data_IF_314319968769
#
_entry.id   IF_314319968769
#
_cell.length_a   1.000
_cell.length_b   1.000
_cell.length_c   1.000
_cell.angle_alpha   90.00
_cell.angle_beta   90.00
_cell.angle_gamma   90.00
#
_symmetry.space_group_name_H-M   'P 1'
#
loop_
_entity.id
_entity.type
_entity.pdbx_description
1 polymer ?
#
# COMPACT_ATOMS: atom_id res chain seq x y z
N UNK A 1 -23.35 -13.90 0.46
CA UNK A 1 -22.82 -12.60 -0.70
C UNK A 1 -21.87 -12.86 -0.85
N UNK A 2 -21.39 -12.75 -2.46
CA UNK A 2 -20.20 -12.09 -2.86
C UNK A 2 -19.56 -10.92 -2.62
N UNK A 3 -19.10 -10.46 -2.17
CA UNK A 3 -18.88 -8.83 -2.15
C UNK A 3 -16.96 -8.85 -2.85
N UNK A 4 -17.30 -7.45 -3.43
CA UNK A 4 -15.94 -6.91 -4.11
C UNK A 4 -14.60 -7.26 -3.49
N UNK A 5 -14.87 -6.38 -2.25
CA UNK A 5 -13.64 -6.55 -0.86
C UNK A 5 -13.23 -7.99 -0.90
N UNK A 6 -13.98 -9.36 -1.12
CA UNK A 6 -13.92 -10.63 -1.02
C UNK A 6 -13.22 -11.32 -2.14
N UNK A 7 -13.73 -10.82 -3.26
CA UNK A 7 -13.02 -11.25 -4.24
C UNK A 7 -12.03 -10.46 -5.37
N UNK A 8 -11.28 -9.54 -4.09
CA UNK A 8 -10.97 -8.07 -4.69
C UNK A 8 -9.48 -8.83 -5.03
N UNK A 9 -8.48 -9.87 -4.74
CA UNK A 9 -7.54 -10.70 -4.85
C UNK A 9 -7.88 -11.08 -6.83
N UNK A 10 -8.82 -11.92 -7.05
CA UNK A 10 -9.36 -12.25 -8.07
C UNK A 10 -9.63 -11.08 -9.37
N UNK A 11 -10.21 -10.58 -9.05
CA UNK A 11 -10.58 -9.29 -9.32
C UNK A 11 -9.48 -8.23 -9.83
N UNK A 12 -8.68 -8.20 -8.95
CA UNK A 12 -7.68 -7.53 -9.42
C UNK A 12 -6.63 -7.86 -10.42
N UNK A 13 -6.66 -9.38 -10.67
CA UNK A 13 -5.97 -9.91 -11.23
C UNK A 13 -6.48 -9.95 -12.56
N UNK A 14 -7.93 -10.28 -13.08
CA UNK A 14 -8.76 -9.90 -14.05
C UNK A 14 -8.53 -8.96 -14.77
N UNK A 15 -8.95 -7.54 -13.80
CA UNK A 15 -8.63 -6.47 -14.33
C UNK A 15 -7.69 -5.85 -14.74
N UNK A 16 -6.37 -6.34 -14.16
CA UNK A 16 -5.07 -5.73 -15.15
C UNK A 16 -4.78 -6.58 -16.59
N UNK A 17 -5.37 -7.89 -15.97
CA UNK A 17 -5.26 -8.49 -17.82
C UNK A 17 -6.00 -7.86 -19.07
N UNK A 18 -7.36 -7.35 -18.23
CA UNK A 18 -8.24 -6.82 -19.35
C UNK A 18 -7.59 -5.46 -19.84
N UNK A 19 -7.05 -4.74 -18.62
CA UNK A 19 -6.34 -3.29 -18.93
C UNK A 19 -5.33 -3.90 -19.71
N UNK A 20 -4.56 -4.58 -19.54
CA UNK A 20 -3.24 -5.25 -20.18
C UNK A 20 -3.76 -4.95 -22.05
N UNK A 21 -4.58 -5.75 -21.94
CA UNK A 21 -5.06 -6.24 -23.50
C UNK A 21 -5.82 -4.80 -24.71
N UNK A 22 -6.65 -3.97 -23.59
CA UNK A 22 -7.20 -3.11 -24.15
C UNK A 22 -7.18 -2.39 -23.56
N UNK A 23 -6.13 -1.21 -23.29
CA UNK A 23 -5.72 -0.06 -22.62
C UNK A 23 -6.62 1.39 -23.33
N UNK A 24 -7.17 1.25 -24.40
CA UNK A 24 -7.95 2.25 -25.00
C UNK A 24 -8.75 2.98 -23.89
N UNK A 25 -9.55 2.36 -23.33
CA UNK A 25 -10.82 3.06 -22.71
C UNK A 25 -10.43 3.85 -21.80
N UNK A 26 -9.16 3.26 -20.60
CA UNK A 26 -8.62 3.38 -19.39
C UNK A 26 -7.61 4.35 -19.95
N UNK A 27 -6.74 4.80 -20.95
CA UNK A 27 -5.80 6.49 -20.72
C UNK A 27 -6.14 7.34 -20.55
N UNK A 28 -7.26 7.20 -20.82
CA UNK A 28 -7.88 9.41 -21.02
C UNK A 28 -8.11 9.49 -19.49
N UNK A 29 -8.41 8.21 -18.75
CA UNK A 29 -8.70 8.67 -17.14
C UNK A 29 -7.17 8.70 -16.17
N UNK A 30 -6.53 8.92 -16.92
CA UNK A 30 -4.88 9.38 -16.00
C UNK A 30 -5.16 10.55 -14.70
N UNK A 31 -5.73 11.38 -15.16
CA UNK A 31 -5.85 12.85 -13.84
C UNK A 31 -6.99 12.15 -13.26
N UNK A 32 -7.71 11.43 -13.50
CA UNK A 32 -8.05 10.64 -12.35
C UNK A 32 -7.91 10.06 -11.49
N UNK A 33 -6.83 9.48 -11.25
CA UNK A 33 -6.38 8.61 -10.24
C UNK A 33 -6.23 9.28 -8.74
N UNK A 34 -5.88 10.81 -8.53
CA UNK A 34 -5.11 11.56 -7.97
C UNK A 34 -6.77 11.60 -6.99
N UNK A 35 -8.12 12.08 -7.72
CA UNK A 35 -9.40 12.29 -7.31
C UNK A 35 -9.89 11.12 -6.49
N UNK A 36 -9.74 10.11 -7.41
CA UNK A 36 -10.35 8.10 -7.18
C UNK A 36 -9.35 8.13 -5.78
N UNK A 37 -8.31 8.44 -5.34
CA UNK A 37 -7.69 7.50 -4.50
C UNK A 37 -7.76 8.65 -3.46
N UNK A 38 -8.07 10.40 -3.39
CA UNK A 38 -8.54 10.78 -2.13
C UNK A 38 -10.20 10.55 -2.04
N UNK A 39 -11.03 10.04 -2.62
CA UNK A 39 -12.29 9.18 -2.55
C UNK A 39 -12.15 7.92 -1.27
N UNK A 40 -10.68 7.29 -1.67
CA UNK A 40 -11.01 5.75 -1.09
C UNK A 40 -10.28 6.50 0.50
N UNK A 41 -9.45 7.30 0.97
CA UNK A 41 -8.66 8.25 1.66
C UNK A 41 -10.28 8.67 2.31
N UNK A 42 -10.86 8.88 1.94
CA UNK A 42 -12.43 9.71 2.46
C UNK A 42 -13.14 8.16 2.96
N UNK A 43 -13.41 7.45 2.23
CA UNK A 43 -14.11 6.16 2.52
C UNK A 43 -13.33 5.58 4.19
N UNK A 44 -11.66 5.63 4.00
CA UNK A 44 -11.41 4.93 4.90
C UNK A 44 -11.12 6.05 6.32
N UNK A 45 -11.01 7.36 6.33
CA UNK A 45 -11.25 8.49 7.02
C UNK A 45 -12.85 8.36 7.99
N UNK A 46 -13.67 7.71 7.17
CA UNK A 46 -14.63 7.38 7.92
C UNK A 46 -15.10 6.19 8.78
N UNK A 47 -14.33 5.38 8.46
CA UNK A 47 -14.26 4.10 9.92
C UNK A 47 -13.09 4.26 10.85
N UNK A 48 -12.18 5.81 10.98
CA UNK A 48 -11.33 5.86 11.89
C UNK A 48 -12.09 6.67 13.43
N UNK A 49 -11.19 6.91 14.16
CA UNK A 49 -11.17 7.49 15.20
C UNK A 49 -10.23 8.53 15.82
N UNK A 50 -10.11 9.17 16.21
CA UNK A 50 -9.11 10.41 16.85
C UNK A 50 -7.92 9.60 18.11
N UNK A 51 -9.02 9.03 18.61
CA UNK A 51 -8.07 7.83 19.61
C UNK A 51 -7.33 6.95 18.72
N UNK A 52 -7.45 6.57 17.47
CA UNK A 52 -6.37 5.27 16.77
C UNK A 52 -4.94 5.71 16.41
N UNK A 53 -5.13 7.00 16.42
CA UNK A 53 -3.56 8.36 16.15
C UNK A 53 -2.87 8.32 17.45
N UNK A 54 -3.90 8.96 18.31
CA UNK A 54 -3.11 8.69 20.16
C UNK A 54 -2.62 7.99 20.31
N UNK A 55 -2.96 6.42 19.79
CA UNK A 55 -2.54 5.14 20.50
C UNK A 55 -1.51 5.00 19.47
N UNK A 56 -1.11 5.40 18.44
CA UNK A 56 -0.34 5.46 17.21
C UNK A 56 0.93 5.44 17.99
N UNK A 57 0.69 7.18 18.34
CA UNK A 57 1.87 8.34 18.78
C UNK A 57 2.43 7.74 20.12
N UNK A 58 1.77 7.24 21.09
CA UNK A 58 1.58 6.44 22.20
C UNK A 58 2.94 5.27 21.98
N UNK A 59 3.00 4.69 20.83
CA UNK A 59 3.59 3.56 20.25
C UNK A 59 4.28 3.56 19.16
N UNK A 60 5.72 4.52 19.43
CA UNK A 60 6.22 4.33 17.66
C UNK A 60 6.93 3.83 17.50
N UNK A 61 7.00 2.81 18.31
CA UNK A 61 8.17 1.65 17.56
C UNK A 61 8.40 1.17 16.26
N UNK A 62 6.78 1.02 16.20
CA UNK A 62 6.33 0.06 14.72
C UNK A 62 7.54 1.37 13.78
N UNK A 63 6.48 2.36 13.75
CA UNK A 63 6.90 3.98 13.14
C UNK A 63 8.12 3.60 12.91
N UNK A 64 9.30 3.60 13.45
CA UNK A 64 10.68 3.33 13.64
C UNK A 64 11.29 2.17 12.75
N UNK A 65 10.47 1.21 12.99
CA UNK A 65 10.70 0.02 12.32
C UNK A 65 10.28 0.30 11.10
N UNK A 66 9.54 0.74 10.44
CA UNK A 66 8.99 0.84 9.03
C UNK A 66 10.25 1.80 8.58
N UNK A 67 10.52 3.21 9.12
CA UNK A 67 11.59 4.10 8.67
C UNK A 67 13.09 3.39 8.24
N UNK A 68 13.36 2.40 9.69
CA UNK A 68 14.48 1.91 8.84
C UNK A 68 14.73 0.56 7.96
N UNK A 69 13.75 0.03 8.00
CA UNK A 69 13.60 -0.76 6.80
C UNK A 69 13.47 -0.52 6.05
N UNK A 70 12.36 0.50 5.61
CA UNK A 70 12.14 0.75 4.04
C UNK A 70 13.53 1.59 3.63
N UNK A 71 14.07 2.49 4.21
CA UNK A 71 15.18 3.38 4.03
C UNK A 71 16.63 2.64 3.91
N UNK A 72 16.56 1.02 4.52
CA UNK A 72 18.05 0.56 4.41
C UNK A 72 17.61 -0.47 3.74
N UNK A 73 16.90 -1.61 4.21
CA UNK A 73 16.76 -3.30 3.25
C UNK A 73 16.01 -2.76 2.10
N UNK A 74 15.20 -1.76 1.90
CA UNK A 74 14.89 -1.79 0.02
C UNK A 74 16.07 -1.66 -0.65
N UNK A 75 16.37 -0.13 -0.24
CA UNK A 75 18.08 0.32 -0.92
C UNK A 75 18.64 -0.54 -1.41
N UNK A 76 19.34 -1.72 -0.49
CA UNK A 76 20.30 -2.75 -0.20
C UNK A 76 20.04 -3.82 -1.02
N UNK A 77 18.62 -4.16 -1.17
CA UNK A 77 18.03 -5.29 -2.10
C UNK A 77 17.95 -4.54 -3.58
N UNK A 78 17.40 -3.81 -3.38
CA UNK A 78 17.43 -3.51 -5.08
C UNK A 78 18.93 -3.57 -5.61
N UNK A 79 20.03 -2.89 -4.86
CA UNK A 79 21.28 -3.09 -5.74
C UNK A 79 21.59 -4.08 -5.53
N UNK A 80 21.36 -5.22 -4.78
CA UNK A 80 21.91 -6.46 -4.39
C UNK A 80 21.07 -7.50 -5.80
N UNK A 81 19.34 -7.43 -6.00
CA UNK A 81 18.71 -8.43 -6.65
C UNK A 81 19.29 -7.53 -8.46
N UNK A 82 19.45 -6.29 -8.27
CA UNK A 82 20.18 -5.49 -9.85
C UNK A 82 21.11 -6.64 -10.38
N UNK A 83 22.73 -6.64 -9.12
CA UNK A 83 23.59 -7.91 -9.03
C UNK A 83 23.23 -9.11 -9.39
N UNK A 84 22.26 -9.39 -8.92
CA UNK A 84 21.99 -11.36 -9.34
C UNK A 84 21.24 -11.18 -10.55
N UNK A 85 20.78 -10.49 -10.98
CA UNK A 85 20.12 -10.99 -12.53
C UNK A 85 20.74 -10.03 -13.66
N UNK A 86 22.64 -9.44 -12.72
CA UNK A 86 23.09 -9.28 -14.37
C UNK A 86 22.10 -7.91 -14.96
N UNK A 87 21.49 -6.90 -14.23
CA UNK A 87 20.66 -5.95 -15.15
C UNK A 87 21.51 -4.27 -15.25
N UNK A 88 21.31 -4.12 -16.34
CA UNK A 88 22.04 -2.51 -17.01
C UNK A 88 22.47 -1.39 -15.94
N UNK A 89 23.25 -0.92 -16.09
CA UNK A 89 23.05 0.17 -15.20
C UNK A 89 21.75 1.26 -14.73
N UNK A 90 21.15 1.59 -16.13
CA UNK A 90 20.13 2.27 -15.97
C UNK A 90 18.86 1.38 -15.25
N UNK A 91 18.90 0.45 -15.56
CA UNK A 91 17.62 -0.67 -14.68
C UNK A 91 18.16 -0.59 -12.67
N UNK A 92 19.54 -0.83 -12.69
CA UNK A 92 19.67 -0.99 -11.58
C UNK A 92 19.79 0.82 -10.65
N UNK A 93 20.05 1.49 -11.38
CA UNK A 93 19.95 2.85 -10.92
C UNK A 93 17.95 2.89 -10.91
N UNK A 94 17.30 2.57 -11.82
CA UNK A 94 15.94 2.45 -11.44
C UNK A 94 15.52 1.75 -10.24
N UNK A 95 15.86 0.23 -10.31
CA UNK A 95 15.74 -0.44 -8.95
C UNK A 95 16.14 0.13 -7.40
N UNK A 96 17.28 0.75 -7.48
CA UNK A 96 17.73 1.88 -6.19
C UNK A 96 16.89 3.24 -5.84
N UNK A 97 15.73 3.53 -7.13
CA UNK A 97 15.68 5.01 -6.79
C UNK A 97 14.10 4.65 -6.15
N UNK A 98 13.70 2.99 -6.69
CA UNK A 98 12.20 2.93 -6.49
C UNK A 98 12.31 2.39 -4.84
N UNK A 99 14.11 1.48 -4.41
CA UNK A 99 13.94 0.69 -3.12
C UNK A 99 14.36 1.89 -2.24
N UNK A 100 14.54 3.56 -2.82
CA UNK A 100 15.06 4.75 -1.84
C UNK A 100 13.99 5.10 -1.89
N UNK A 101 12.68 5.63 -2.09
CA UNK A 101 11.09 5.82 -1.81
C UNK A 101 10.88 5.31 -0.99
N UNK A 102 10.15 6.43 0.26
CA UNK A 102 9.29 6.18 0.88
C UNK A 102 8.11 5.02 0.59
N UNK A 103 7.50 4.79 1.93
CA UNK A 103 5.88 3.82 1.68
C UNK A 103 5.16 4.73 0.48
N UNK A 104 4.16 4.12 0.35
CA UNK A 104 3.40 4.73 -0.92
C UNK A 104 2.07 4.54 -0.46
N UNK A 105 0.98 5.68 -0.70
CA UNK A 105 -0.11 5.88 -0.26
C UNK A 105 -1.26 4.80 -1.06
N UNK A 106 -1.05 3.96 -1.48
CA UNK A 106 -2.02 2.25 -2.02
C UNK A 106 -1.61 1.71 -0.36
N UNK A 107 -0.38 1.54 -0.23
CA UNK A 107 -0.21 0.88 1.02
C UNK A 107 -1.41 1.22 2.56
N UNK A 108 -1.83 2.27 2.78
CA UNK A 108 -2.85 2.38 3.12
C UNK A 108 -4.26 1.94 3.17
N UNK A 109 -4.38 1.54 1.45
CA UNK A 109 -5.79 1.38 1.23
C UNK A 109 -5.72 -0.10 1.13
N UNK A 110 -4.58 -1.16 0.81
CA UNK A 110 -4.24 -2.41 0.90
C UNK A 110 -4.17 -3.06 2.50
N UNK A 111 -3.37 -1.72 3.85
CA UNK A 111 -4.12 -2.17 5.21
C UNK A 111 -5.18 -2.37 5.39
N UNK A 112 -5.88 -0.87 4.79
CA UNK A 112 -7.40 -1.37 5.22
C UNK A 112 -8.56 -2.76 4.31
N UNK A 113 -7.71 -2.93 3.43
CA UNK A 113 -8.43 -4.12 2.73
C UNK A 113 -8.47 -5.46 4.04
N UNK A 114 -6.32 -5.55 4.07
CA UNK A 114 -6.28 -6.66 4.74
C UNK A 114 -6.69 -6.47 6.41
N UNK A 115 -7.45 -5.59 6.70
CA UNK A 115 -8.00 -5.48 8.29
C UNK A 115 -6.39 -5.38 9.31
N UNK A 116 -5.80 -4.49 8.78
CA UNK A 116 -4.90 -4.19 9.31
C UNK A 116 -4.83 -2.53 9.96
N UNK A 117 -3.77 -1.76 10.84
CA UNK A 117 -4.14 -0.86 11.41
C UNK A 117 -3.77 0.46 10.52
N UNK A 118 -5.15 0.74 9.85
CA UNK A 118 -4.91 1.84 9.18
C UNK A 118 -4.27 3.31 9.14
N UNK A 119 -4.36 3.59 10.97
CA UNK A 119 -4.23 5.12 11.28
C UNK A 119 -2.47 5.01 11.54
N UNK A 120 -1.60 3.33 11.87
CA UNK A 120 -0.42 3.48 11.94
C UNK A 120 0.05 3.52 10.35
N UNK A 121 -0.70 2.78 9.57
CA UNK A 121 -0.23 2.83 8.35
C UNK A 121 0.10 4.39 8.24
N UNK A 122 -1.36 5.34 7.98
CA UNK A 122 -1.00 6.47 7.59
C UNK A 122 0.07 7.43 8.09
N UNK A 123 0.22 7.33 9.28
CA UNK A 123 1.55 8.08 10.63
C UNK A 123 2.52 7.24 9.86
N UNK A 124 2.66 5.86 9.23
CA UNK A 124 4.03 5.56 8.75
C UNK A 124 4.26 6.11 7.43
N UNK A 125 3.50 6.12 6.76
CA UNK A 125 3.90 6.72 5.14
C UNK A 125 4.24 7.93 5.44
N UNK A 126 3.55 8.81 6.22
CA UNK A 126 3.85 10.60 6.85
C UNK A 126 5.31 10.71 7.28
N UNK A 127 5.38 9.67 7.72
CA UNK A 127 6.74 10.26 8.34
C UNK A 127 8.16 9.30 7.50
N UNK A 128 7.41 8.73 7.07
CA UNK A 128 8.54 8.15 5.77
C UNK A 128 8.92 8.48 4.80
N UNK A 129 7.45 9.77 4.38
CA UNK A 129 7.87 10.49 3.13
C UNK A 129 8.38 11.86 3.74
N UNK A 130 8.06 12.13 4.89
CA UNK A 130 9.22 13.06 5.46
C UNK A 130 10.44 13.06 5.70
N UNK A 131 10.64 11.45 6.00
CA UNK A 131 11.96 11.29 6.14
C UNK A 131 12.95 10.79 4.72
N UNK A 132 11.70 10.70 3.58
CA UNK A 132 12.67 10.09 2.57
C UNK A 132 13.06 11.66 1.90
N UNK A 133 12.17 12.79 1.97
CA UNK A 133 12.98 13.92 1.49
C UNK A 133 14.34 14.48 1.46
N UNK A 134 14.97 13.49 2.61
CA UNK A 134 16.67 14.14 2.81
C UNK A 134 16.95 12.71 2.58
N UNK A 135 16.60 11.46 2.89
CA UNK A 135 17.11 9.96 2.93
C UNK A 135 16.93 9.63 1.38
N UNK A 136 16.18 9.28 0.48
CA UNK A 136 16.15 9.87 -0.71
C UNK A 136 17.31 9.96 -1.58
N UNK A 137 16.91 11.14 -1.54
CA UNK A 137 18.45 12.02 -2.34
C UNK A 137 19.96 11.40 -1.80
N UNK A 138 19.79 11.27 -0.63
CA UNK A 138 21.22 10.69 0.14
C UNK A 138 21.69 9.38 -0.65
N UNK A 139 20.33 8.77 -0.27
CA UNK A 139 20.71 7.15 -0.71
C UNK A 139 21.10 7.15 -1.88
N UNK A 140 20.26 8.14 -2.97
CA UNK A 140 20.77 7.95 -4.47
C UNK A 140 22.09 8.35 -4.67
N UNK A 141 22.36 9.48 -4.34
CA UNK A 141 23.98 10.07 -4.45
C UNK A 141 24.92 9.51 -3.99
N UNK A 142 25.07 8.91 -2.50
CA UNK A 142 25.72 7.62 -2.06
C UNK A 142 26.09 6.65 -3.49
N UNK A 143 25.11 6.04 -3.42
CA UNK A 143 25.34 4.81 -4.65
C UNK A 143 25.31 4.50 -6.07
N UNK A 144 24.56 6.16 -6.54
CA UNK A 144 24.76 6.42 -7.89
C UNK A 144 25.69 7.31 -8.44
N UNK A 145 26.32 8.22 -7.57
CA UNK A 145 26.77 9.02 -7.54
C UNK A 145 25.98 10.55 -8.05
N UNK A 146 24.86 10.33 -8.12
CA UNK A 146 24.17 12.14 -8.43
C UNK A 146 23.57 12.33 -7.74
N UNK A 147 23.06 13.80 -7.62
CA UNK A 147 22.55 14.60 -6.89
C UNK A 147 21.01 14.67 -6.86
N UNK A 148 19.90 13.93 -6.52
CA UNK A 148 18.65 14.12 -6.83
C UNK A 148 18.14 14.80 -6.30
N UNK A 149 17.27 15.78 -6.61
CA UNK A 149 16.56 16.74 -6.24
C UNK A 149 15.05 16.31 -6.48
N UNK A 150 14.58 15.87 -4.51
CA UNK A 150 13.04 15.86 -4.44
C UNK A 150 12.63 17.13 -3.96
N UNK A 151 11.36 17.30 -4.75
CA UNK A 151 10.40 18.32 -4.13
C UNK A 151 9.60 18.74 -2.65
N UNK A 152 10.30 18.61 -2.24
CA UNK A 152 9.49 18.41 -0.10
C UNK A 152 8.29 19.21 -0.70
N UNK A 153 8.45 20.15 -0.97
CA UNK A 153 6.85 20.82 -0.49
C UNK A 153 5.87 20.32 -1.50
N UNK A 154 6.30 19.85 -2.53
CA UNK A 154 4.95 19.46 -3.59
C UNK A 154 4.84 18.15 -3.09
N UNK A 155 5.54 17.49 -2.58
CA UNK A 155 5.05 15.94 -2.21
C UNK A 155 3.92 16.42 -0.85
N UNK A 156 4.89 17.01 0.24
CA UNK A 156 3.61 17.11 1.48
C UNK A 156 2.69 17.95 1.30
N UNK A 157 2.82 18.83 -0.04
CA UNK A 157 1.48 19.14 -0.06
C UNK A 157 0.01 18.17 -1.12
N UNK A 158 0.98 17.47 -1.89
CA UNK A 158 0.08 16.56 -2.24
C UNK A 158 -0.65 15.47 -1.01
N UNK A 159 0.28 15.10 -0.25
CA UNK A 159 -0.13 14.14 0.82
C UNK A 159 -1.28 15.23 1.29
N UNK A 160 -0.88 15.86 1.43
CA UNK A 160 -2.07 17.23 2.83
C UNK A 160 -3.04 17.02 1.98
N UNK A 161 -2.74 17.11 0.60
CA UNK A 161 -4.47 17.30 -0.48
C UNK A 161 -5.20 16.08 -0.67
N UNK A 162 -4.23 14.85 -0.74
CA UNK A 162 -4.73 13.68 -1.62
C UNK A 162 -5.34 12.61 -0.13
N UNK A 163 -4.22 13.11 1.03
CA UNK A 163 -4.49 11.70 1.60
C UNK A 163 -5.25 12.43 3.12
N UNK A 164 -4.36 13.84 3.65
CA UNK A 164 -4.77 14.18 5.27
C UNK A 164 -6.13 14.50 5.32
N UNK A 165 -6.48 15.63 4.17
CA UNK A 165 -7.83 16.22 4.29
C UNK A 165 -8.73 15.36 4.02
N UNK A 166 -8.86 14.49 3.67
CA UNK A 166 -9.80 13.13 3.06
C UNK A 166 -9.94 12.75 4.62
N UNK A 167 -8.86 12.42 4.75
CA UNK A 167 -9.02 11.39 6.17
C UNK A 167 -9.32 12.29 7.03
N UNK A 168 -9.46 13.63 7.36
CA UNK A 168 -9.36 14.47 8.53
C UNK A 168 -11.13 14.20 8.53
N UNK A 169 -11.60 14.53 6.75
CA UNK A 169 -12.96 14.97 6.68
C UNK A 169 -13.99 13.97 7.14
N UNK A 170 -13.31 12.70 6.83
CA UNK A 170 -13.80 11.44 7.10
C UNK A 170 -13.83 10.95 8.74
N UNK A 171 -12.70 11.58 9.51
CA UNK A 171 -13.37 11.14 10.74
C UNK A 171 -13.85 12.26 11.90
N UNK A 172 -13.98 13.47 10.89
CA UNK A 172 -14.52 14.69 11.83
C UNK A 172 -16.04 14.17 11.31
N UNK A 173 -16.65 13.78 10.28
CA UNK A 173 -17.78 13.04 10.30
C UNK A 173 -18.15 11.96 11.19
N UNK A 174 -16.84 10.61 11.61
CA UNK A 174 -16.99 9.74 12.37
C UNK A 174 -17.17 10.54 13.79
N UNK A 175 -16.84 11.51 13.99
CA UNK A 175 -16.51 11.85 15.26
C UNK A 175 -17.94 12.66 15.40
N UNK A 176 -18.79 13.39 14.97
CA UNK A 176 -19.97 14.20 15.02
C UNK A 176 -21.33 13.55 14.55
N UNK A 177 -21.19 12.29 13.81
CA UNK A 177 -22.24 11.59 13.33
C UNK A 177 -21.75 10.58 12.95
N UNK A 178 -21.70 9.80 14.53
CA UNK A 178 -21.45 8.43 14.60
C UNK A 178 -22.98 7.22 14.19
N UNK A 179 -23.82 7.82 14.06
CA UNK A 179 -24.78 6.96 13.50
C UNK A 179 -25.21 6.92 12.49
N UNK A 180 -24.62 8.04 10.68
CA UNK A 180 -24.30 7.75 9.58
C UNK A 180 -24.04 7.13 9.67
N UNK A 181 -22.12 7.15 9.66
CA UNK A 181 -21.42 6.54 9.88
C UNK A 181 -21.21 5.11 10.15
N UNK A 182 -21.93 4.45 11.08
CA UNK A 182 -22.52 3.36 11.27
C UNK A 182 -22.97 2.57 10.83
N UNK A 183 -24.02 3.17 9.56
CA UNK A 183 -25.04 2.77 8.57
C UNK A 183 -24.23 2.47 7.38
N UNK A 184 -23.25 3.15 6.95
CA UNK A 184 -22.72 3.12 5.10
C UNK A 184 -21.69 2.30 5.28
N UNK A 185 -20.81 1.97 6.90
CA UNK A 185 -19.40 1.66 7.28
C UNK A 185 -19.60 0.20 6.60
N UNK A 186 -20.44 -0.60 6.51
CA UNK A 186 -20.86 -1.97 5.89
C UNK A 186 -20.23 -1.53 4.22
N UNK A 187 -20.83 -0.57 3.97
CA UNK A 187 -20.32 -0.64 2.18
C UNK A 187 -19.00 0.22 2.19
N UNK A 188 -18.28 0.86 2.74
CA UNK A 188 -17.20 1.45 2.77
C UNK A 188 -16.36 0.57 1.96
N UNK A 189 -15.91 -0.72 2.71
CA UNK A 189 -14.94 -1.43 1.60
C UNK A 189 -15.11 -2.16 0.30
N UNK A 190 -15.81 -2.21 -0.10
CA UNK A 190 -16.44 -2.72 -1.46
C UNK A 190 -16.38 -1.51 -2.32
N UNK A 191 -16.66 -0.60 -1.86
CA UNK A 191 -16.86 1.47 -2.89
C UNK A 191 -15.70 1.62 -2.52
N UNK A 192 -14.35 1.36 -1.37
CA UNK A 192 -13.14 1.13 -1.83
C UNK A 192 -12.74 -0.02 -2.29
N UNK A 193 -12.81 -0.87 -2.51
CA UNK A 193 -12.33 -1.94 -3.65
C UNK A 193 -12.70 -1.71 -4.70
N UNK A 194 -13.41 -1.12 -5.21
CA UNK A 194 -14.07 -0.88 -6.85
C UNK A 194 -13.60 0.17 -7.04
N UNK A 195 -13.01 0.88 -6.17
CA UNK A 195 -12.65 2.05 -6.76
C UNK A 195 -11.17 1.79 -7.15
N UNK A 196 -10.43 1.11 -6.35
CA UNK A 196 -9.00 0.60 -6.30
C UNK A 196 -8.71 -0.43 -7.83
N UNK A 197 -9.90 -1.22 -8.02
CA UNK A 197 -9.73 -1.91 -8.74
C UNK A 197 -9.56 -1.19 -10.40
N UNK A 198 -10.51 -0.09 -10.68
CA UNK A 198 -10.32 1.18 -12.08
C UNK A 198 -9.29 1.78 -11.41
N UNK A 199 -8.54 2.49 -9.96
CA UNK A 199 -7.08 2.90 -10.53
C UNK A 199 -5.95 1.80 -10.69
N UNK A 200 -6.03 0.74 -10.56
CA UNK A 200 -5.07 -0.97 -10.72
C UNK A 200 -5.16 -1.22 -12.16
N UNK A 201 -6.31 -0.77 -13.05
CA UNK A 201 -6.37 -0.96 -14.46
C UNK A 201 -6.37 0.18 -15.16
N UNK A 202 -6.91 1.65 -14.19
CA UNK A 202 -5.70 2.84 -15.32
C UNK A 202 -4.71 2.93 -14.94
N UNK A 203 -3.38 2.57 -14.09
CA UNK A 203 -2.43 1.81 -14.11
C UNK A 203 -1.85 0.81 -14.99
N UNK A 204 -2.47 -0.22 -15.37
CA UNK A 204 -2.14 -0.92 -16.13
C UNK A 204 -2.20 -0.87 -17.75
N UNK A 205 -2.98 -0.09 -17.46
CA UNK A 205 -3.52 0.62 -19.58
C UNK A 205 -2.43 1.67 -19.64
N UNK A 206 -2.10 2.37 -18.55
CA UNK A 206 -0.80 3.33 -18.97
C UNK A 206 0.38 2.93 -18.79
N UNK A 207 0.48 1.34 -18.54
CA UNK A 207 1.93 1.31 -18.78
C UNK A 207 2.00 -0.39 -19.44
N UNK A 208 1.30 -0.48 -20.51
CA UNK A 208 0.91 -2.06 -20.95
C UNK A 208 2.09 -2.17 -22.32
N UNK A 209 2.67 -1.22 -22.98
CA UNK A 209 3.62 -1.01 -23.79
C UNK A 209 5.06 -1.19 -23.46
N UNK A 210 5.12 -0.61 -22.02
CA UNK A 210 6.41 -0.88 -21.23
C UNK A 210 6.34 -2.31 -20.58
N UNK A 211 5.71 -2.68 -19.95
CA UNK A 211 5.47 -4.14 -19.98
C UNK A 211 5.49 -4.68 -20.56
N UNK A 212 5.39 -5.08 -22.33
CA UNK A 212 6.12 -5.74 -23.75
C UNK A 212 7.46 -5.75 -23.73
N UNK A 213 8.00 -4.62 -23.73
CA UNK A 213 9.05 -4.46 -23.88
C UNK A 213 10.39 -4.69 -22.35
N UNK A 214 9.98 -5.57 -21.13
CA UNK A 214 10.22 -5.49 -20.16
C UNK A 214 11.04 -6.95 -20.45
N UNK A 215 12.64 -7.20 -20.07
CA UNK A 215 12.94 -8.30 -20.00
C UNK A 215 12.59 -9.34 -18.91
N UNK A 216 12.54 -10.71 -19.02
CA UNK A 216 11.88 -11.32 -17.35
C UNK A 216 12.82 -11.04 -16.43
N UNK A 217 14.55 -10.83 -16.59
CA UNK A 217 14.58 -10.44 -15.17
C UNK A 217 14.79 -9.08 -14.51
N UNK A 218 14.15 -8.16 -14.96
CA UNK A 218 13.94 -7.08 -14.60
C UNK A 218 12.68 -7.30 -13.74
N UNK A 219 11.22 -8.06 -14.68
CA UNK A 219 10.42 -7.99 -13.82
C UNK A 219 10.89 -9.07 -12.71
N UNK A 220 11.11 -10.58 -12.82
CA UNK A 220 11.54 -11.12 -11.27
C UNK A 220 12.44 -10.27 -10.65
N UNK A 221 13.29 -9.17 -10.95
CA UNK A 221 13.93 -8.08 -9.92
C UNK A 221 12.68 -7.84 -8.72
N UNK A 222 11.95 -6.87 -9.82
CA UNK A 222 10.98 -5.74 -8.97
C UNK A 222 10.34 -7.03 -8.20
N UNK A 223 9.68 -7.83 -8.22
CA UNK A 223 9.05 -8.69 -7.84
C UNK A 223 9.34 -9.39 -7.06
N UNK A 224 10.90 -9.97 -6.89
CA UNK A 224 11.21 -10.37 -5.46
C UNK A 224 11.47 -9.14 -4.76
N UNK A 225 11.80 -7.60 -5.27
CA UNK A 225 12.00 -6.61 -4.46
C UNK A 225 11.02 -6.40 -3.48
N UNK A 226 9.56 -6.38 -4.36
CA UNK A 226 8.35 -6.31 -3.52
C UNK A 226 8.39 -6.94 -2.29
N UNK A 227 8.69 -8.62 -2.71
CA UNK A 227 8.39 -10.12 -1.37
C UNK A 227 9.23 -9.14 -0.65
N UNK A 228 10.11 -9.21 -0.82
CA UNK A 228 11.31 -8.90 0.21
C UNK A 228 10.83 -8.14 1.03
N UNK A 229 10.68 -7.07 0.47
CA UNK A 229 10.19 -5.71 1.36
C UNK A 229 8.80 -5.99 1.90
N UNK A 230 7.94 -6.95 1.95
CA UNK A 230 6.82 -7.68 3.01
C UNK A 230 7.21 -8.14 3.44
N UNK A 231 7.67 -9.27 3.03
CA UNK A 231 8.84 -10.62 4.56
C UNK A 231 9.20 -9.81 5.27
N UNK A 232 10.28 -8.58 5.07
CA UNK A 232 11.07 -7.63 6.09
C UNK A 232 10.43 -7.33 6.76
N UNK A 233 9.46 -6.25 6.60
CA UNK A 233 8.24 -5.91 7.14
C UNK A 233 7.52 -6.70 8.59
N UNK A 234 6.95 -7.64 8.04
CA UNK A 234 6.26 -9.01 8.71
C UNK A 234 7.28 -9.61 9.53
N UNK A 235 8.58 -10.10 9.19
CA UNK A 235 9.23 -10.41 9.93
C UNK A 235 9.89 -9.59 11.23
N UNK A 236 9.95 -8.06 10.89
CA UNK A 236 10.78 -7.32 11.89
C UNK A 236 9.59 -6.71 12.67
N UNK A 237 8.15 -7.20 12.52
CA UNK A 237 6.99 -6.83 13.46
C UNK A 237 7.15 -7.69 14.18
N UNK A 238 7.77 -9.32 13.69
CA UNK A 238 7.08 -10.78 14.95
C UNK A 238 8.64 -10.53 15.72
N UNK A 239 9.88 -10.19 15.37
CA UNK A 239 11.35 -10.57 16.20
C UNK A 239 10.83 -8.98 17.01
N UNK A 240 10.12 -8.07 16.67
CA UNK A 240 10.32 -6.82 18.12
C UNK A 240 8.49 -7.20 18.47
N UNK A 241 8.29 -8.70 18.59
CA UNK A 241 7.04 -8.88 19.16
C UNK A 241 5.70 -8.28 18.82
N UNK A 242 5.49 -7.30 17.58
CA UNK A 242 4.89 -6.62 17.38
C UNK A 242 3.21 -8.00 17.39
N UNK A 243 1.94 -7.16 17.92
CA UNK A 243 0.44 -7.75 17.12
C UNK A 243 0.84 -8.26 15.88
N UNK A 244 -0.26 -9.24 15.58
CA UNK A 244 -0.08 -9.67 13.79
C UNK A 244 -0.95 -9.14 13.21
N UNK A 245 -1.52 -7.52 13.71
CA UNK A 245 -2.19 -6.77 12.96
C UNK A 245 -1.22 -5.41 13.03
N UNK A 246 -0.48 -5.04 13.18
CA UNK A 246 0.52 -4.51 13.42
C UNK A 246 2.22 -5.20 12.59
N UNK A 247 2.37 -6.14 12.60
CA UNK A 247 3.09 -7.45 11.32
C UNK A 247 2.50 -7.16 10.08
N UNK A 248 1.41 -7.05 9.80
CA UNK A 248 0.19 -6.77 8.05
C UNK A 248 0.82 -5.78 7.81
N UNK A 249 0.43 -4.66 9.00
CA UNK A 249 0.89 -3.19 8.56
C UNK A 249 2.02 -2.60 8.05
N UNK A 250 3.37 -3.26 8.82
CA UNK A 250 4.66 -2.85 8.51
C UNK A 250 4.79 -3.98 7.10
N UNK A 251 4.22 -4.97 6.73
CA UNK A 251 4.84 -5.34 6.14
C UNK A 251 4.15 -5.06 4.51
N UNK A 252 3.07 -4.36 4.40
CA UNK A 252 2.19 -3.72 3.61
C UNK A 252 2.84 -2.17 3.41
N UNK A 253 3.01 -1.69 4.30
CA UNK A 253 4.18 -0.41 4.20
C UNK A 253 5.39 -0.56 3.60
N UNK A 254 6.45 -1.41 4.54
CA UNK A 254 7.44 -1.42 3.41
C UNK A 254 7.82 -2.47 2.32
N UNK A 255 6.89 -2.82 1.91
CA UNK A 255 6.64 -3.99 0.57
C UNK A 255 6.14 -2.65 -0.82
N UNK A 256 5.38 -1.77 -0.02
CA UNK A 256 4.38 -1.24 -1.42
C UNK A 256 5.04 0.30 -1.19
N UNK A 257 6.00 0.63 -2.09
CA UNK A 257 6.65 2.03 -2.18
C UNK A 257 6.02 2.75 -3.12
N UNK A 258 6.04 4.41 -2.69
CA UNK A 258 5.56 5.45 -3.73
C UNK A 258 6.59 5.34 -4.94
N UNK A 259 5.66 3.84 -5.98
CA UNK A 259 6.82 4.23 -6.95
C UNK A 259 6.08 4.95 -7.94
N UNK A 260 5.32 5.72 -7.82
CA UNK A 260 4.95 7.19 -8.38
C UNK A 260 5.68 8.41 -8.34
N UNK A 261 6.43 8.74 -7.09
CA UNK A 261 7.82 8.95 -7.24
C UNK A 261 8.67 8.72 -7.75
N UNK A 262 8.99 6.79 -7.49
CA UNK A 262 10.36 6.86 -8.15
C UNK A 262 10.34 6.95 -9.78
N UNK A 263 9.27 6.57 -10.40
CA UNK A 263 9.46 6.52 -11.93
C UNK A 263 9.55 7.87 -12.34
N UNK A 264 8.52 9.22 -11.67
CA UNK A 264 8.93 10.65 -11.71
C UNK A 264 10.45 10.89 -11.66
N UNK A 265 11.15 10.53 -10.55
CA UNK A 265 12.71 10.77 -10.28
C UNK A 265 13.59 9.98 -10.96
N UNK A 266 13.20 9.01 -12.06
CA UNK A 266 13.98 7.98 -12.49
C UNK A 266 13.48 8.98 -14.23
N UNK A 267 12.51 9.01 -14.51
CA UNK A 267 12.45 10.05 -16.18
C UNK A 267 13.15 11.17 -15.69
N UNK A 268 13.14 12.09 -14.64
CA UNK A 268 13.92 13.49 -14.57
C UNK A 268 14.98 13.29 -14.68
N UNK A 269 15.99 12.39 -14.06
CA UNK A 269 17.25 12.56 -13.84
C UNK A 269 18.44 11.29 -14.45
N UNK A 270 17.34 10.45 -14.98
CA UNK A 270 18.26 8.76 -15.51
C UNK A 270 17.10 8.79 -16.41
N UNK A 271 16.22 9.34 -17.12
CA UNK A 271 15.38 8.76 -18.60
C UNK A 271 14.57 7.90 -18.26
N UNK A 272 14.20 7.22 -19.32
CA UNK A 272 13.04 6.15 -19.58
C UNK A 272 13.35 4.90 -19.24
N UNK A 273 14.08 4.34 -19.69
CA UNK A 273 14.70 3.18 -18.92
C UNK A 273 15.05 2.98 -17.51
N UNK A 274 15.58 4.06 -17.15
CA UNK A 274 15.92 3.88 -15.51
C UNK A 274 14.30 3.74 -14.78
N UNK A 275 13.29 4.58 -15.34
CA UNK A 275 11.85 4.77 -15.19
C UNK A 275 10.97 3.57 -15.31
N UNK A 276 11.34 2.28 -16.07
CA UNK A 276 11.03 0.77 -15.98
C UNK A 276 10.24 -0.13 -14.87
N UNK A 277 11.86 -0.36 -14.11
CA UNK A 277 11.62 -0.66 -13.08
C UNK A 277 10.38 -0.32 -12.06
N UNK A 278 10.03 0.96 -12.09
CA UNK A 278 8.66 1.32 -11.03
C UNK A 278 7.46 1.53 -11.79
N UNK A 279 7.79 1.30 -12.99
CA UNK A 279 6.29 1.53 -13.80
C UNK A 279 6.07 0.18 -13.56
N UNK A 280 6.82 -1.16 -13.52
CA UNK A 280 6.31 -2.53 -13.71
C UNK A 280 6.73 -2.42 -12.01
N UNK A 281 6.95 -1.88 -10.92
CA UNK A 281 6.75 -1.77 -9.52
C UNK A 281 5.47 -1.70 -9.34
N UNK A 282 5.21 -0.33 -9.66
CA UNK A 282 3.60 -0.01 -9.88
C UNK A 282 2.50 -0.81 -9.72
N UNK A 283 2.89 -1.91 -10.83
CA UNK A 283 2.12 -2.96 -11.35
C UNK A 283 2.06 -3.59 -10.15
N UNK A 284 3.21 -4.53 -9.81
CA UNK A 284 3.25 -5.55 -9.47
C UNK A 284 2.99 -5.37 -7.85
N UNK A 285 3.16 -4.48 -7.17
CA UNK A 285 3.55 -4.23 -5.62
C UNK A 285 1.80 -3.92 -5.57
N UNK A 286 0.76 -3.50 -6.70
CA UNK A 286 -0.55 -3.03 -6.02
C UNK A 286 -1.25 -4.57 -6.36
N UNK A 287 -1.01 -5.52 -7.77
CA UNK A 287 -1.23 -6.70 -7.69
C UNK A 287 -0.91 -7.92 -6.10
N UNK A 288 0.39 -7.57 -5.56
CA UNK A 288 0.63 -8.76 -4.63
C UNK A 288 -0.10 -7.84 -3.47
N UNK A 289 -0.26 -6.61 -3.08
CA UNK A 289 -0.55 -5.57 -2.30
C UNK A 289 -1.95 -6.24 -1.92
N UNK A 290 -2.58 -6.39 -3.29
CA UNK A 290 -3.76 -6.98 -3.48
C UNK A 290 -4.39 -8.14 -2.94
N UNK A 291 -3.31 -9.12 -3.39
CA UNK A 291 -3.60 -10.57 -3.02
C UNK A 291 -3.15 -10.93 -1.70
N UNK A 292 -2.26 -10.38 -1.31
CA UNK A 292 -1.85 -10.14 0.46
C UNK A 292 -3.27 -10.01 1.34
N UNK A 293 -3.62 -8.57 0.93
CA UNK A 293 -4.59 -7.37 1.63
C UNK A 293 -5.75 -8.79 1.53
N UNK A 294 -6.77 -9.62 0.38
CA UNK A 294 -7.16 -9.67 0.20
C UNK A 294 -7.39 -11.55 1.01
N UNK A 295 -6.57 -12.07 1.40
CA UNK A 295 -5.88 -13.52 1.77
C UNK A 295 -6.07 -13.25 3.39
N UNK A 296 -5.46 -12.21 3.64
CA UNK A 296 -5.98 -11.80 4.81
C UNK A 296 -7.36 -11.21 5.92
N UNK A 297 -7.50 -10.75 4.88
CA UNK A 297 -8.92 -10.39 5.50
C UNK A 297 -9.91 -11.64 5.42
N UNK A 298 -9.72 -12.50 4.22
CA UNK A 298 -10.33 -13.64 4.40
C UNK A 298 -9.69 -14.74 5.43
N UNK A 299 -8.84 -14.55 6.11
CA UNK A 299 -8.24 -15.37 7.35
C UNK A 299 -8.80 -14.87 8.58
N UNK A 300 -8.68 -13.20 8.04
CA UNK A 300 -9.34 -12.89 9.66
C UNK A 300 -11.07 -12.74 9.66
N UNK A 301 -11.86 -12.81 8.51
CA UNK A 301 -13.35 -13.19 8.52
C UNK A 301 -13.83 -14.41 8.84
N UNK A 302 -12.65 -15.45 8.78
CA UNK A 302 -13.16 -16.82 8.98
C UNK A 302 -12.91 -16.84 10.46
N UNK A 303 -12.02 -16.32 11.37
CA UNK A 303 -11.97 -16.16 12.86
C UNK A 303 -13.00 -15.26 13.40
N UNK A 304 -13.26 -14.39 13.17
CA UNK A 304 -14.35 -13.79 13.63
C UNK A 304 -15.74 -14.55 13.33
N UNK A 305 -16.31 -15.06 12.24
CA UNK A 305 -17.60 -16.19 12.02
C UNK A 305 -17.13 -17.07 12.94
N UNK A 306 -16.09 -18.17 13.21
CA UNK A 306 -15.99 -19.11 14.13
C UNK A 306 -16.38 -18.51 15.58
N UNK A 307 -15.50 -17.26 16.17
CA UNK A 307 -15.99 -16.99 17.36
C UNK A 307 -17.33 -16.23 17.35
N UNK A 308 -18.10 -15.77 16.68
CA UNK A 308 -19.42 -15.64 16.80
C UNK A 308 -20.26 -16.69 16.94
N UNK A 309 -20.01 -17.98 16.14
CA UNK A 309 -20.82 -19.22 15.87
C UNK A 309 -20.68 -19.87 17.10
N UNK A 310 -19.25 -19.99 17.83
CA UNK A 310 -19.20 -19.97 19.19
C UNK A 310 -19.61 -19.50 20.19
N UNK A 311 -20.02 -18.51 20.22
CA UNK A 311 -20.87 -17.45 21.41
C UNK A 311 -22.42 -17.32 21.31
N UNK A 312 -22.63 -17.73 19.74
CA UNK A 312 -24.27 -18.24 19.77
C UNK A 312 -24.63 -19.74 20.20
N UNK A 313 -23.54 -20.14 19.95
CA UNK A 313 -23.96 -21.61 20.41
C UNK A 313 -24.27 -21.70 21.93
N UNK A 314 -23.05 -21.18 22.87
CA UNK A 314 -23.10 -20.57 24.47
C UNK A 314 -24.46 -20.00 24.64
N UNK A 315 -25.17 -18.87 23.73
CA UNK A 315 -26.08 -18.44 24.18
C UNK A 315 -27.13 -19.50 24.31
N UNK A 316 -27.53 -21.01 23.26
CA UNK A 316 -28.42 -21.30 23.12
C UNK A 316 -28.61 -22.49 24.17
N UNK A 317 -26.87 -22.60 24.84
CA UNK A 317 -27.01 -23.70 26.36
C UNK A 317 -27.66 -22.82 27.42
N UNK A 318 -28.08 -21.86 27.60
CA UNK A 318 -28.19 -21.16 29.02
C UNK A 318 -30.09 -21.30 28.96
N UNK A 319 -30.30 -22.56 29.38
CA UNK A 319 -31.71 -22.81 29.73
C UNK A 319 -32.24 -22.55 30.90
N UNK A 320 -33.20 -21.35 31.23
CA UNK A 320 -33.49 -20.99 32.80
C UNK A 320 -33.97 -21.89 33.35
N UNK A 321 -34.82 -22.89 32.27
CA UNK A 321 -35.71 -24.13 32.89
C UNK A 321 -34.67 -25.54 33.94
N UNK A 322 -33.50 -24.83 33.61
CA UNK A 322 -32.78 -26.56 34.20
C UNK A 322 -32.13 -26.09 35.61
N UNK A 323 -32.09 -24.49 36.10
CA UNK A 323 -31.72 -24.34 37.18
C UNK A 323 -32.64 -23.92 38.16
N UNK A 324 -33.90 -24.19 38.49
CA UNK A 324 -34.87 -24.27 38.92
C UNK A 324 -35.69 -25.63 39.90
#
# INVERSE_FOLDING_TARGET
>A
MLSISRLFPILAIVVSFLAYYDPSPLIGWKSSIIPLLALVMFCMGLTLRVTDFKRVWNNPQPIALAIIIQFTVMPLTAVLLSKAFNLSDDFTIGMLIIGACAGGTASNVMTFLARGDVALSVSMTLTSTLWGVVATPWIISITAGEMVQVDSFSILFSIIKMVLIPIAAGVLITHYQPAFTNKVNKYLADIASGIILLIIAIIVALNADEIATVGYAVFAAVALHNIIGLVSGYVAGKLTKQTEVTCRTLAIEVGMQNSGLGVALALKYFGPMAALPGAIFSIFHNISGSVIAGLWRFQTDMKIRAVETQRKGQVKAFDPSKDL
#
